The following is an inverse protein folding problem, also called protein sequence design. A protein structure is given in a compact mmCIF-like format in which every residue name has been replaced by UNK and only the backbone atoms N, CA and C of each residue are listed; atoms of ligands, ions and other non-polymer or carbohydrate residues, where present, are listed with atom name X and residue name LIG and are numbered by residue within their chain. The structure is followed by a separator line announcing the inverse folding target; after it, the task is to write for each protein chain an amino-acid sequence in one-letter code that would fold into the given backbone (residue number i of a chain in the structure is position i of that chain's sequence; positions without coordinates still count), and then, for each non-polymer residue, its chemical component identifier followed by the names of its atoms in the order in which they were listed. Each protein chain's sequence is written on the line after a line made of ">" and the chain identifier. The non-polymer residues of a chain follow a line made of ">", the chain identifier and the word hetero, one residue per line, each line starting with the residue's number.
data_IF_130331507673
#
_entry.id   IF_130331507673
#
_cell.length_a   1.000
_cell.length_b   1.000
_cell.length_c   1.000
_cell.angle_alpha   90.00
_cell.angle_beta   90.00
_cell.angle_gamma   90.00
#
_symmetry.space_group_name_H-M   'P 1'
#
loop_
_entity.id
_entity.type
_entity.pdbx_description
1 polymer ?
#
# COMPACT_ATOMS: atom_id res chain seq x y z
N UNK A 1 12.45 -8.14 19.43
CA UNK A 1 13.60 -7.61 18.04
C UNK A 1 14.56 -7.02 18.23
N UNK A 2 15.65 -7.23 17.71
CA UNK A 2 16.32 -6.03 17.84
C UNK A 2 16.94 -6.14 16.26
N UNK A 3 17.58 -5.14 16.38
CA UNK A 3 18.00 -4.82 14.71
C UNK A 3 18.51 -5.47 14.27
N UNK A 4 19.51 -6.00 14.88
CA UNK A 4 20.40 -7.37 14.80
C UNK A 4 19.47 -8.31 13.91
N UNK A 5 18.29 -8.71 14.59
CA UNK A 5 17.55 -9.76 14.40
C UNK A 5 16.49 -9.74 12.73
N UNK A 6 16.19 -8.55 12.67
CA UNK A 6 15.69 -7.86 11.43
C UNK A 6 16.64 -8.30 10.28
N UNK A 7 17.88 -7.30 10.34
CA UNK A 7 19.04 -7.82 9.51
C UNK A 7 19.24 -8.95 8.88
N UNK A 8 19.31 -9.79 10.20
CA UNK A 8 19.31 -11.55 9.73
C UNK A 8 18.23 -12.33 9.60
N UNK A 9 17.00 -11.58 9.34
CA UNK A 9 16.04 -12.04 8.49
C UNK A 9 16.94 -12.47 6.85
N UNK A 10 15.92 -13.90 6.53
CA UNK A 10 16.21 -14.40 5.25
C UNK A 10 15.61 -13.21 4.19
N UNK A 11 14.64 -12.42 4.39
CA UNK A 11 14.24 -11.45 2.72
C UNK A 11 15.27 -10.47 2.99
N UNK A 12 15.34 -9.67 4.49
CA UNK A 12 16.67 -8.60 4.34
C UNK A 12 17.52 -9.12 3.95
N UNK A 13 18.48 -10.30 3.85
CA UNK A 13 19.80 -10.39 3.62
C UNK A 13 19.25 -10.71 1.89
N UNK A 14 18.27 -11.35 1.25
CA UNK A 14 18.23 -11.41 0.01
C UNK A 14 17.57 -10.03 -0.46
N UNK A 15 17.63 -9.43 0.19
CA UNK A 15 16.93 -7.64 -0.49
C UNK A 15 18.32 -7.00 -0.26
N UNK A 16 19.23 -7.58 0.44
CA UNK A 16 20.32 -6.85 0.88
C UNK A 16 20.00 -5.99 1.32
N UNK A 17 19.46 -5.10 2.41
CA UNK A 17 19.00 -4.40 3.29
C UNK A 17 20.20 -3.89 4.13
N UNK A 18 20.13 -2.96 4.24
CA UNK A 18 21.33 -2.04 4.98
C UNK A 18 20.46 -1.51 6.26
N UNK A 19 21.08 -1.53 7.09
CA UNK A 19 20.33 -0.84 8.70
C UNK A 19 19.32 0.36 8.26
N UNK A 20 19.97 1.23 7.39
CA UNK A 20 18.97 2.53 7.17
C UNK A 20 17.74 2.30 6.66
N UNK A 21 17.91 1.17 5.70
CA UNK A 21 16.77 0.40 4.91
C UNK A 21 15.65 0.01 5.84
N UNK A 22 16.28 -0.95 6.89
CA UNK A 22 15.67 -1.18 8.20
C UNK A 22 14.53 -0.21 8.68
N UNK A 23 15.66 0.30 9.54
CA UNK A 23 15.15 1.95 9.87
C UNK A 23 14.20 2.56 9.69
N UNK A 24 14.26 2.82 8.24
CA UNK A 24 13.18 3.65 7.19
C UNK A 24 11.55 3.24 7.53
N UNK A 25 12.02 1.79 6.84
CA UNK A 25 10.64 0.58 7.41
C UNK A 25 9.95 0.24 8.77
N UNK A 26 10.45 0.17 9.19
CA UNK A 26 10.37 0.16 10.78
C UNK A 26 9.26 1.74 11.42
N UNK A 27 9.93 2.62 11.28
CA UNK A 27 9.83 3.54 11.45
C UNK A 27 8.47 4.07 10.79
N UNK A 28 8.22 3.55 8.94
CA UNK A 28 7.15 3.67 8.66
C UNK A 28 5.81 3.31 9.00
N UNK A 29 5.91 1.70 9.87
CA UNK A 29 5.28 1.09 10.73
C UNK A 29 4.94 1.20 11.91
N UNK A 30 4.96 2.61 12.30
CA UNK A 30 4.53 3.84 13.49
C UNK A 30 3.99 4.89 12.81
N UNK A 31 3.57 5.21 14.03
CA UNK A 31 2.74 6.52 13.88
C UNK A 31 3.38 7.77 13.19
N UNK A 32 5.10 7.64 12.80
CA UNK A 32 5.39 8.34 12.28
C UNK A 32 5.68 8.36 10.82
N UNK A 33 4.63 7.18 10.64
CA UNK A 33 4.01 7.49 9.02
C UNK A 33 3.58 8.79 8.63
N UNK A 34 2.64 9.33 9.15
CA UNK A 34 2.67 10.93 9.07
C UNK A 34 3.13 12.05 8.47
N UNK A 35 4.51 11.42 9.51
CA UNK A 35 5.11 12.75 9.14
C UNK A 35 6.07 12.68 7.34
N UNK A 36 6.25 11.22 7.33
CA UNK A 36 6.57 11.13 5.51
C UNK A 36 5.10 11.34 4.85
N UNK A 37 4.02 10.73 5.02
CA UNK A 37 2.79 11.06 3.93
C UNK A 37 2.46 12.10 3.68
N UNK A 38 2.17 12.88 4.91
CA UNK A 38 1.44 13.93 4.58
C UNK A 38 2.14 14.96 3.80
N UNK A 39 3.61 15.62 3.65
CA UNK A 39 4.59 16.16 3.62
C UNK A 39 4.47 16.14 1.37
N UNK A 40 4.39 14.40 1.35
CA UNK A 40 4.46 13.53 0.13
C UNK A 40 2.75 13.96 -0.80
N UNK A 41 1.59 14.41 0.00
CA UNK A 41 0.43 14.72 -0.24
C UNK A 41 0.08 15.98 -0.76
N UNK A 42 1.33 16.68 0.04
CA UNK A 42 0.87 17.85 -0.32
C UNK A 42 1.35 18.72 -1.02
N UNK A 43 0.08 18.82 -2.15
CA UNK A 43 0.83 19.80 -3.71
C UNK A 43 0.83 20.96 -3.51
N UNK A 44 0.07 22.04 -2.50
CA UNK A 44 0.79 22.84 -2.19
C UNK A 44 2.29 23.30 -2.00
N UNK A 45 3.11 22.28 -1.05
CA UNK A 45 4.50 22.49 -1.00
C UNK A 45 5.32 21.77 -2.16
N UNK A 46 4.99 21.21 -3.15
CA UNK A 46 5.78 20.76 -4.31
C UNK A 46 5.34 21.75 -5.40
N UNK A 47 4.43 22.66 -5.30
CA UNK A 47 4.52 23.74 -6.22
C UNK A 47 5.38 24.97 -5.55
N UNK A 48 5.21 25.36 -4.30
CA UNK A 48 6.23 26.05 -3.81
C UNK A 48 7.84 25.63 -3.83
N UNK A 49 8.09 24.25 -4.33
CA UNK A 49 9.61 23.79 -3.97
C UNK A 49 10.24 23.53 -2.96
N UNK A 50 9.08 23.53 -1.64
CA UNK A 50 9.87 23.13 -0.38
C UNK A 50 10.58 21.53 -0.72
N UNK A 51 11.07 21.50 0.04
CA UNK A 51 11.99 20.05 0.38
C UNK A 51 10.92 19.38 1.57
N UNK A 52 10.89 18.30 0.74
CA UNK A 52 10.23 17.33 2.09
C UNK A 52 11.24 17.22 3.61
N UNK A 53 10.52 17.35 4.84
CA UNK A 53 11.36 17.29 6.07
C UNK A 53 12.30 16.17 6.05
N UNK A 54 11.57 14.70 5.76
CA UNK A 54 12.71 13.37 6.00
C UNK A 54 13.16 13.23 4.86
N UNK A 55 14.10 13.78 3.74
CA UNK A 55 14.34 13.37 3.00
C UNK A 55 15.20 12.15 2.61
N UNK A 56 16.29 12.09 3.22
CA UNK A 56 16.90 10.89 3.75
C UNK A 56 15.89 9.22 3.89
N UNK A 57 14.95 9.69 4.89
CA UNK A 57 14.29 8.36 5.10
C UNK A 57 13.22 8.07 4.12
N UNK A 58 12.77 8.97 3.18
CA UNK A 58 12.03 8.77 2.23
C UNK A 58 12.96 8.37 1.16
N UNK A 59 13.89 8.35 0.50
CA UNK A 59 14.98 8.02 -0.17
C UNK A 59 14.97 6.21 0.14
N UNK A 60 15.58 6.02 1.63
CA UNK A 60 16.30 4.52 2.65
C UNK A 60 14.75 4.17 2.16
N UNK A 61 13.33 4.51 2.54
CA UNK A 61 12.52 4.08 2.72
C UNK A 61 11.75 3.40 1.23
N UNK A 62 11.70 4.57 0.09
CA UNK A 62 11.88 3.71 -1.36
C UNK A 62 12.51 2.66 -1.93
N UNK A 63 13.91 2.94 -1.49
CA UNK A 63 14.58 1.90 -2.09
C UNK A 63 14.46 0.83 -1.43
N UNK A 64 14.39 0.03 0.07
CA UNK A 64 14.07 -0.62 0.98
C UNK A 64 12.93 -1.13 0.22
N UNK A 65 11.63 -0.61 -0.13
CA UNK A 65 10.74 -0.88 -0.63
C UNK A 65 11.12 -1.99 -2.22
N UNK A 66 11.75 -0.97 -3.30
CA UNK A 66 12.09 -1.64 -4.23
C UNK A 66 12.90 -3.07 -4.64
N UNK A 67 13.89 -2.46 -3.38
CA UNK A 67 14.99 -4.18 -2.64
C UNK A 67 14.19 -5.27 -2.74
N UNK A 68 13.48 -5.24 -1.54
CA UNK A 68 11.97 -5.96 -1.59
C UNK A 68 10.80 -6.40 -2.24
N UNK A 69 10.72 -5.66 -2.94
CA UNK A 69 10.02 -6.07 -4.20
C UNK A 69 10.46 -7.07 -5.11
N UNK A 70 12.29 -7.19 -5.55
CA UNK A 70 12.84 -7.75 -6.42
C UNK A 70 13.08 -9.16 -5.99
N UNK A 71 12.77 -9.01 -4.37
CA UNK A 71 12.83 -10.28 -3.76
C UNK A 71 11.65 -11.35 -4.11
N UNK A 72 10.62 -10.63 -3.98
CA UNK A 72 9.11 -11.12 -4.33
C UNK A 72 8.72 -11.41 -5.48
N UNK A 73 9.68 -10.57 -6.58
CA UNK A 73 9.72 -11.48 -8.21
C UNK A 73 10.16 -12.69 -8.33
N UNK A 74 11.35 -13.28 -7.28
CA UNK A 74 11.74 -14.68 -7.66
C UNK A 74 10.52 -15.42 -6.99
N UNK A 75 9.89 -15.38 -6.24
CA UNK A 75 8.75 -16.49 -5.50
C UNK A 75 8.42 -17.09 -6.78
N UNK A 76 7.39 -18.16 -6.22
CA UNK A 76 7.63 -19.12 -7.07
C UNK A 76 5.82 -18.46 -7.51
N UNK A 77 5.24 -17.59 -6.93
CA UNK A 77 3.67 -17.26 -7.19
C UNK A 77 4.06 -15.58 -7.39
N UNK A 78 5.43 -15.10 -7.94
CA UNK A 78 5.31 -14.37 -8.46
C UNK A 78 4.20 -13.11 -9.50
N UNK A 79 3.84 -14.39 -10.19
CA UNK A 79 2.50 -14.13 -11.53
C UNK A 79 1.10 -14.52 -11.09
N UNK A 80 1.25 -15.36 -9.76
CA UNK A 80 -0.09 -15.68 -9.22
C UNK A 80 -0.84 -13.96 -8.95
N UNK A 81 -2.19 -14.15 -9.44
CA UNK A 81 -2.79 -12.71 -8.83
C UNK A 81 -3.20 -12.55 -7.23
N UNK A 82 -3.11 -11.39 -6.77
CA UNK A 82 -3.28 -11.20 -4.95
C UNK A 82 -4.46 -10.19 -5.06
N UNK A 83 -4.81 -10.06 -4.22
CA UNK A 83 -6.03 -9.38 -3.34
C UNK A 83 -5.39 -8.57 -2.34
N UNK A 84 -5.70 -6.89 -2.92
CA UNK A 84 -4.59 -6.76 -1.20
C UNK A 84 -5.98 -5.62 -0.96
N UNK A 85 -6.05 -4.98 0.02
CA UNK A 85 -6.84 -4.32 0.48
C UNK A 85 -6.81 -2.77 1.52
N UNK A 86 -7.32 -2.19 1.36
CA UNK A 86 -7.14 -0.90 2.42
C UNK A 86 -8.32 -0.16 2.78
N UNK A 87 -8.41 -0.01 4.52
CA UNK A 87 -9.28 0.82 4.89
C UNK A 87 -9.20 2.36 4.86
N UNK A 88 -10.14 3.10 4.51
CA UNK A 88 -10.40 4.76 4.72
C UNK A 88 -10.98 5.08 5.35
N UNK A 89 -10.45 6.10 6.77
CA UNK A 89 -11.49 6.16 7.71
C UNK A 89 -12.07 7.84 7.38
N UNK A 90 -13.48 8.24 7.23
CA UNK A 90 -13.20 9.43 7.45
C UNK A 90 -13.70 10.21 5.80
N UNK A 91 -13.55 8.87 4.69
CA UNK A 91 -13.07 9.37 3.54
C UNK A 91 -14.07 9.33 2.40
N UNK A 92 -14.26 9.61 1.30
CA UNK A 92 -15.54 9.76 0.44
C UNK A 92 -14.70 9.30 -0.97
N UNK A 93 -15.29 8.83 -1.73
CA UNK A 93 -14.38 8.49 -3.51
C UNK A 93 -15.31 10.00 -4.35
N UNK A 94 -14.76 10.69 -4.70
CA UNK A 94 -15.28 11.37 -5.56
C UNK A 94 -15.41 10.84 -6.97
N UNK A 95 -16.63 11.32 -7.66
CA UNK A 95 -16.96 10.45 -8.99
C UNK A 95 -15.81 10.38 -10.04
N UNK A 96 -14.90 10.97 -10.41
CA UNK A 96 -13.83 11.21 -11.17
C UNK A 96 -12.87 9.98 -10.89
N UNK A 97 -12.42 9.70 -9.60
CA UNK A 97 -11.98 8.87 -8.88
C UNK A 97 -12.38 7.48 -9.40
N UNK A 98 -13.64 7.30 -9.21
CA UNK A 98 -14.13 5.94 -10.13
C UNK A 98 -14.19 5.96 -11.36
N UNK A 99 -14.15 6.87 -12.08
CA UNK A 99 -14.14 7.02 -13.43
C UNK A 99 -12.94 6.43 -14.29
N UNK A 100 -11.75 7.99 -13.25
CA UNK A 100 -10.65 8.11 -13.79
C UNK A 100 -9.26 7.38 -13.22
N UNK A 101 -9.54 6.56 -12.13
CA UNK A 101 -8.40 5.79 -10.72
C UNK A 101 -7.69 7.71 -10.45
N UNK A 102 -6.91 7.01 -9.82
CA UNK A 102 -5.95 8.10 -9.23
C UNK A 102 -4.38 7.41 -9.17
N UNK A 103 -3.96 8.94 -8.38
CA UNK A 103 -2.03 8.51 -7.69
C UNK A 103 -2.30 9.03 -6.42
N UNK A 104 -1.80 7.90 -6.15
CA UNK A 104 -1.09 8.36 -4.27
C UNK A 104 0.26 8.40 -4.37
N UNK A 105 0.51 9.81 -3.61
CA UNK A 105 1.63 10.31 -4.00
C UNK A 105 2.98 9.93 -2.91
N UNK A 106 2.05 9.37 -1.75
CA UNK A 106 3.01 8.68 -0.50
C UNK A 106 2.84 6.97 -0.65
N UNK A 107 3.69 6.37 0.41
CA UNK A 107 3.83 4.91 0.26
C UNK A 107 2.35 4.82 0.75
N UNK A 108 2.06 3.47 -0.21
CA UNK A 108 0.55 2.54 0.32
C UNK A 108 0.24 1.37 1.27
N UNK A 109 0.12 1.58 2.42
CA UNK A 109 -0.11 0.55 3.06
C UNK A 109 -1.35 -0.06 2.83
N UNK A 110 -1.12 -1.60 2.49
CA UNK A 110 -2.35 -2.45 2.89
C UNK A 110 -2.01 -3.74 3.12
N UNK A 111 -3.33 -4.38 3.34
CA UNK A 111 -3.36 -5.99 3.52
C UNK A 111 -3.66 -6.56 2.88
N UNK A 112 -3.46 -7.92 2.80
CA UNK A 112 -4.30 -9.22 2.39
C UNK A 112 -5.18 -10.09 3.38
N UNK A 113 -5.65 -9.20 4.48
CA UNK A 113 -6.72 -9.61 5.51
C UNK A 113 -7.54 -8.54 5.61
N UNK A 114 -8.52 -9.12 4.89
CA UNK A 114 -10.16 -8.33 4.71
C UNK A 114 -10.34 -7.19 5.77
N UNK A 115 -10.10 -8.29 7.35
CA UNK A 115 -10.35 -8.10 8.54
C UNK A 115 -9.84 -6.45 9.11
N UNK A 116 -8.63 -6.63 8.59
CA UNK A 116 -7.48 -5.44 9.03
C UNK A 116 -8.11 -4.60 8.57
N UNK A 117 -8.57 -4.19 6.89
CA UNK A 117 -8.82 -3.33 6.27
C UNK A 117 -10.07 -2.87 6.85
N UNK A 118 -11.24 -3.76 7.00
CA UNK A 118 -12.54 -3.60 7.44
C UNK A 118 -11.93 -2.26 8.96
N UNK A 119 -11.11 -2.79 9.62
CA UNK A 119 -11.01 -2.48 11.46
C UNK A 119 -10.68 -0.86 11.08
N UNK A 120 -9.72 -0.45 9.58
CA UNK A 120 -9.07 0.38 9.57
C UNK A 120 -10.33 1.54 8.82
N UNK A 121 -10.76 0.88 8.54
CA UNK A 121 -12.29 1.98 7.36
C UNK A 121 -13.36 2.22 8.18
N UNK A 122 -13.22 1.55 9.82
CA UNK A 122 -14.70 1.90 10.76
C UNK A 122 -14.55 3.02 11.00
N UNK A 123 -15.80 4.22 10.41
CA UNK A 123 -16.18 5.06 10.44
C UNK A 123 -17.40 5.79 9.92
N UNK A 124 -18.07 6.82 10.47
CA UNK A 124 -19.43 7.32 9.49
C UNK A 124 -19.52 7.24 7.98
N UNK A 125 -18.22 7.42 7.50
CA UNK A 125 -17.83 7.68 5.88
C UNK A 125 -16.50 7.08 5.61
N UNK A 126 -16.61 5.78 5.32
CA UNK A 126 -15.35 4.97 4.72
C UNK A 126 -14.96 4.61 3.45
N UNK A 127 -13.96 4.29 3.14
CA UNK A 127 -13.79 3.97 2.22
C UNK A 127 -13.46 1.97 1.89
N UNK A 128 -13.43 1.35 1.24
CA UNK A 128 -12.77 0.19 0.90
C UNK A 128 -12.44 -0.27 0.07
N UNK A 129 -10.80 -0.02 -0.18
CA UNK A 129 -10.11 -0.44 -1.70
C UNK A 129 -10.24 -1.69 -1.50
N UNK A 130 -10.09 -2.40 -2.68
CA UNK A 130 -9.40 -3.73 -3.37
C UNK A 130 -9.10 -3.71 -4.65
N UNK A 131 -8.20 -4.03 -4.45
CA UNK A 131 -7.13 -3.99 -5.87
C UNK A 131 -6.59 -5.62 -5.96
N UNK A 132 -6.40 -5.53 -7.31
CA UNK A 132 -6.32 -6.71 -7.81
C UNK A 132 -5.17 -7.23 -8.75
N UNK A 133 -4.01 -7.27 -7.95
CA UNK A 133 -2.41 -6.93 -8.65
C UNK A 133 -2.37 -8.47 -9.32
N UNK A 134 -1.96 -8.70 -10.86
CA UNK A 134 -1.86 -9.92 -11.55
C UNK A 134 -0.42 -10.20 -11.60
N UNK A 135 0.77 -9.51 -11.24
CA UNK A 135 1.98 -9.80 -10.86
C UNK A 135 2.87 -9.20 -10.19
N UNK A 136 4.20 -9.05 -9.67
CA UNK A 136 4.49 -8.94 -8.60
C UNK A 136 5.22 -7.21 -9.35
N UNK A 137 4.97 -7.22 -10.48
CA UNK A 137 5.21 -5.82 -10.97
C UNK A 137 4.38 -4.94 -10.54
N UNK A 138 2.98 -5.01 -10.01
CA UNK A 138 1.82 -4.18 -9.64
C UNK A 138 1.84 -4.45 -8.02
N UNK A 139 2.77 -5.18 -7.84
CA UNK A 139 2.42 -5.23 -5.73
C UNK A 139 3.30 -4.65 -5.28
N UNK A 140 3.13 -4.30 -3.95
CA UNK A 140 3.94 -3.53 -2.90
C UNK A 140 4.97 -4.90 -2.70
N UNK A 141 5.82 -4.66 -1.29
CA UNK A 141 6.68 -4.84 -0.89
C UNK A 141 6.27 -5.94 0.36
N UNK A 142 5.90 -7.07 0.82
CA UNK A 142 5.52 -7.62 2.09
C UNK A 142 6.63 -7.10 3.05
N UNK A 143 6.18 -5.93 3.99
CA UNK A 143 6.94 -5.51 5.19
C UNK A 143 6.55 -6.29 6.54
N UNK A 144 5.67 -7.22 6.17
CA UNK A 144 4.89 -8.06 7.65
C UNK A 144 5.85 -8.01 8.99
N UNK A 145 7.57 -9.31 8.40
CA UNK A 145 8.48 -9.29 9.22
C UNK A 145 8.81 -8.24 10.32
N UNK A 146 9.14 -6.93 9.01
CA UNK A 146 9.33 -5.60 9.73
C UNK A 146 8.44 -4.96 10.35
N UNK A 147 7.21 -5.33 10.03
CA UNK A 147 6.32 -4.07 10.63
C UNK A 147 5.66 -4.31 12.73
N UNK A 148 5.57 -3.08 12.48
CA UNK A 148 5.59 -2.68 14.29
C UNK A 148 4.24 -3.99 14.64
N UNK A 149 3.00 -3.87 14.05
CA UNK A 149 2.17 -4.57 14.11
C UNK A 149 2.14 -6.37 12.65
N UNK A 150 3.03 -7.49 12.97
CA UNK A 150 2.99 -7.85 12.06
C UNK A 150 2.01 -8.96 11.88
N UNK A 151 0.76 -8.97 12.32
CA UNK A 151 -0.84 -9.38 12.78
C UNK A 151 -1.25 -8.85 10.99
N UNK A 152 -0.88 -7.74 10.81
CA UNK A 152 -1.57 -6.64 10.13
C UNK A 152 -1.52 -7.01 8.17
N UNK A 153 -0.65 -7.69 8.36
CA UNK A 153 -0.02 -9.16 7.10
C UNK A 153 0.04 -7.22 5.63
N UNK A 154 1.25 -6.39 6.11
CA UNK A 154 1.08 -5.03 5.43
C UNK A 154 2.26 -5.68 4.32
N UNK A 155 1.41 -5.26 3.23
CA UNK A 155 2.36 -4.51 1.62
C UNK A 155 2.30 -3.52 1.49
N UNK A 156 3.45 -2.82 1.67
CA UNK A 156 3.81 -1.93 1.08
C UNK A 156 3.94 -1.04 -0.50
N UNK A 157 3.31 -0.08 -0.90
CA UNK A 157 3.47 0.46 -1.97
C UNK A 157 4.30 1.65 -1.88
N UNK A 158 5.07 1.32 -2.94
CA UNK A 158 6.67 2.82 -3.35
C UNK A 158 5.51 4.08 -3.31
N UNK A 159 6.71 5.11 -3.44
CA UNK A 159 5.86 6.26 -3.74
C UNK A 159 4.93 6.79 -5.24
N UNK A 160 4.45 7.12 -5.35
CA UNK A 160 3.67 7.21 -6.70
C UNK A 160 3.30 5.88 -7.31
N UNK A 161 1.77 5.11 -6.65
CA UNK A 161 1.20 4.49 -7.40
C UNK A 161 0.37 4.94 -8.06
N UNK A 162 -0.04 4.71 -8.77
CA UNK A 162 -0.86 4.85 -9.91
C UNK A 162 -2.31 3.81 -9.81
N UNK A 163 -3.02 4.14 -9.36
CA UNK A 163 -4.47 3.18 -9.67
C UNK A 163 -5.61 3.11 -10.33
N UNK A 164 -5.74 2.52 -11.79
CA UNK A 164 -6.48 2.44 -12.88
C UNK A 164 -7.65 1.93 -12.03
N UNK A 165 -9.23 1.95 -12.73
CA UNK A 165 -10.29 1.61 -12.83
C UNK A 165 -10.33 0.16 -12.55
N UNK A 166 -9.93 -0.16 -13.51
CA UNK A 166 -9.50 -1.75 -13.78
C UNK A 166 -8.83 -2.46 -12.89
N UNK A 167 -8.12 -2.04 -12.27
CA UNK A 167 -7.23 -2.74 -10.88
C UNK A 167 -8.03 -2.04 -9.03
N UNK A 168 -8.90 -1.11 -9.25
CA UNK A 168 -9.20 -0.84 -7.93
C UNK A 168 -10.77 -0.90 -7.99
N UNK A 169 -11.51 -2.07 -7.37
CA UNK A 169 -13.14 -2.18 -6.79
C UNK A 169 -13.12 -1.39 -5.97
N UNK A 170 -13.56 0.06 -6.55
CA UNK A 170 -14.11 0.68 -5.39
C UNK A 170 -15.29 0.32 -4.71
N UNK A 171 -15.39 -0.85 -3.68
CA UNK A 171 -16.62 -0.82 -3.21
C UNK A 171 -16.95 -0.10 -1.44
N UNK A 172 -17.81 1.18 -2.36
CA UNK A 172 -18.38 2.31 -1.30
C UNK A 172 -19.65 1.05 -0.35
N UNK A 173 -19.49 0.95 0.49
CA UNK A 173 -19.82 -0.30 1.99
C UNK A 173 -19.82 1.15 3.14
N UNK A 174 -21.64 1.93 2.30
CA UNK A 174 -22.34 2.63 3.45
C UNK A 174 -22.54 2.23 4.77
N UNK A 175 -22.26 2.18 5.42
CA UNK A 175 -22.75 1.06 7.18
C UNK A 175 -23.71 2.13 7.28
N UNK A 176 -24.79 1.21 7.06
CA UNK A 176 -26.15 0.69 7.61
C UNK A 176 -26.45 -0.75 7.57
N UNK A 177 -25.98 -1.06 9.25
CA UNK A 177 -26.20 -2.95 8.96
C UNK A 177 -27.26 -3.04 8.09
N UNK A 178 -26.27 -4.09 7.20
CA UNK A 178 -26.55 -5.75 6.96
C UNK A 178 -25.74 -6.19 6.34
N UNK A 179 -25.06 -6.91 6.70
CA UNK A 179 -24.02 -7.78 5.69
C UNK A 179 -24.92 -8.03 4.08
N UNK A 180 -24.45 -7.72 3.05
CA UNK A 180 -25.00 -8.32 2.31
C UNK A 180 -23.94 -8.41 1.11
N UNK A 181 -23.50 -9.82 0.33
CA UNK A 181 -22.43 -10.09 -0.74
C UNK A 181 -22.11 -9.46 -1.86
N UNK A 182 -21.59 -8.74 -1.79
CA UNK A 182 -20.76 -8.05 -3.30
C UNK A 182 -21.04 -9.12 -4.67
N UNK A 183 -21.50 -8.36 -5.23
CA UNK A 183 -22.03 -9.19 -6.50
C UNK A 183 -20.38 -9.12 -7.61
N UNK A 184 -20.27 -10.05 -8.70
CA UNK A 184 -18.90 -10.46 -9.51
C UNK A 184 -18.64 -9.26 -10.15
N UNK A 185 -17.61 -8.87 -10.42
CA UNK A 185 -16.87 -8.00 -11.22
C UNK A 185 -18.07 -8.27 -12.83
N UNK A 186 -18.52 -7.59 -13.08
CA UNK A 186 -19.57 -7.56 -14.49
C UNK A 186 -18.54 -6.23 -15.31
N UNK A 187 -18.46 -7.20 -16.42
CA UNK A 187 -17.44 -5.98 -17.55
C UNK A 187 -16.10 -6.19 -18.04
N UNK A 188 -15.56 -6.69 -18.26
CA UNK A 188 -14.06 -6.39 -19.10
C UNK A 188 -14.25 -7.50 -20.07
N UNK A 189 -14.89 -7.14 -21.14
CA UNK A 189 -14.91 -7.49 -22.54
C UNK A 189 -13.64 -6.91 -23.55
N UNK A 190 -12.79 -7.48 -23.81
CA UNK A 190 -11.56 -7.07 -24.75
C UNK A 190 -12.57 -6.95 -25.79
N UNK A 191 -12.05 -5.55 -26.12
CA UNK A 191 -12.08 -5.17 -28.01
C UNK A 191 -10.88 -5.12 -28.14
N UNK A 192 -10.43 -6.48 -29.02
CA UNK A 192 -9.56 -6.24 -29.97
C UNK A 192 -9.86 -5.71 -31.29
N UNK A 193 -9.32 -4.86 -31.86
CA UNK A 193 -8.60 -4.44 -33.14
C UNK A 193 -7.86 -3.91 -33.25
#
# INVERSE_FOLDING_TARGET
>A
MTLADFMADPNSREAELEEAHVLALRLYTTKAYLLINNPLRDLGRHQRGEAHPLPVTVAFLAEAIRRLRAVGAKMANARSPVVLYRGLKNSTVPPAFIKEGGTEYAPMSTTNDLSVAVRYSASRSSVLLRMVTKSFIERGADISYLSAFPEEAEVLFPVRFDSHPCHASASLQLSHSHASLLPPCVGCSRSRT
#
